data_IF_584395594685
#
_entry.id   IF_584395594685
#
_cell.length_a   1.000
_cell.length_b   1.000
_cell.length_c   1.000
_cell.angle_alpha   90.00
_cell.angle_beta   90.00
_cell.angle_gamma   90.00
#
_symmetry.space_group_name_H-M   'P 1'
#
loop_
_entity.id
_entity.type
_entity.pdbx_description
1 polymer ?
#
# COMPACT_ATOMS: atom_id res chain seq x y z
N UNK A 1 -13.46 22.70 -1.20
CA UNK A 1 -12.13 21.99 -1.72
C UNK A 1 -11.62 20.35 -0.65
N UNK A 2 -10.56 19.75 -2.10
CA UNK A 2 -10.45 18.52 -2.03
C UNK A 2 -8.93 18.55 -0.92
N UNK A 3 -9.25 18.14 0.43
CA UNK A 3 -8.38 17.70 1.65
C UNK A 3 -7.91 18.60 1.64
N UNK A 4 -8.33 19.80 3.11
CA UNK A 4 -6.79 20.53 2.82
C UNK A 4 -5.63 19.48 3.80
N UNK A 5 -4.42 20.68 3.98
CA UNK A 5 -3.52 20.08 3.87
C UNK A 5 -2.79 18.94 3.09
N UNK A 6 -2.97 18.62 2.10
CA UNK A 6 -3.20 17.34 0.65
C UNK A 6 -1.81 17.05 0.82
N UNK A 7 -0.56 18.09 1.42
CA UNK A 7 0.66 17.40 1.01
C UNK A 7 1.43 16.38 2.93
N UNK A 8 0.46 16.73 4.07
CA UNK A 8 0.58 15.86 4.99
C UNK A 8 -0.04 14.92 4.93
N UNK A 9 -1.24 14.57 4.27
CA UNK A 9 -2.25 13.42 3.43
C UNK A 9 -1.27 12.57 2.97
N UNK A 10 -0.96 13.13 2.06
CA UNK A 10 -0.31 12.53 0.60
C UNK A 10 1.20 11.96 1.52
N UNK A 11 2.28 12.40 2.09
CA UNK A 11 3.46 11.62 2.85
C UNK A 11 3.12 11.07 3.74
N UNK A 12 2.00 10.88 4.56
CA UNK A 12 1.42 10.17 5.55
C UNK A 12 1.03 8.52 4.24
N UNK A 13 0.08 9.03 3.20
CA UNK A 13 -0.35 7.77 2.89
C UNK A 13 1.23 6.90 1.89
N UNK A 14 1.98 8.22 1.31
CA UNK A 14 2.97 7.19 0.98
C UNK A 14 4.05 6.47 1.95
N UNK A 15 4.14 7.13 2.97
CA UNK A 15 4.41 5.97 4.35
C UNK A 15 4.09 4.72 4.75
N UNK A 16 2.63 4.70 4.68
CA UNK A 16 1.92 3.70 4.93
C UNK A 16 1.84 2.92 3.91
N UNK A 17 2.11 3.22 2.95
CA UNK A 17 2.41 2.13 1.48
C UNK A 17 4.13 1.58 1.29
N UNK A 18 5.12 2.84 1.39
CA UNK A 18 6.53 2.52 1.54
C UNK A 18 6.66 1.38 2.74
N UNK A 19 6.41 1.84 3.68
CA UNK A 19 6.98 1.28 4.83
C UNK A 19 7.51 -0.36 4.87
N UNK A 20 5.80 -1.13 4.55
CA UNK A 20 6.25 -2.75 4.47
C UNK A 20 6.48 -2.87 3.19
N UNK A 21 6.71 -2.19 2.24
CA UNK A 21 7.47 -2.71 1.26
C UNK A 21 9.08 -2.09 1.63
N UNK A 22 9.44 -1.62 1.88
CA UNK A 22 10.81 -1.18 2.25
C UNK A 22 11.21 -2.08 3.34
N UNK A 23 10.18 -2.55 4.37
CA UNK A 23 10.92 -3.87 5.57
C UNK A 23 11.07 -5.02 4.75
N UNK A 24 10.14 -5.33 3.86
CA UNK A 24 10.47 -6.38 2.57
C UNK A 24 11.46 -6.39 2.32
N UNK A 25 11.88 -5.84 1.65
CA UNK A 25 12.83 -5.41 0.63
C UNK A 25 14.21 -5.59 1.65
N UNK A 26 14.20 -4.87 2.62
CA UNK A 26 15.59 -4.85 3.59
C UNK A 26 15.87 -6.18 4.35
N UNK A 27 15.04 -6.78 4.55
CA UNK A 27 14.59 -8.35 5.09
C UNK A 27 15.46 -9.26 4.39
N UNK A 28 15.50 -8.93 2.61
CA UNK A 28 15.17 -10.21 1.43
C UNK A 28 16.31 -9.87 0.98
N UNK A 29 17.12 -8.46 1.05
CA UNK A 29 18.45 -7.96 0.50
C UNK A 29 19.80 -8.55 1.13
N UNK A 30 19.56 -8.57 2.42
CA UNK A 30 20.48 -9.71 3.28
C UNK A 30 20.71 -10.47 2.30
N UNK A 31 19.91 -11.38 1.69
CA UNK A 31 20.35 -12.90 1.43
C UNK A 31 20.99 -12.91 -0.38
N UNK A 32 21.58 -11.53 -1.03
CA UNK A 32 21.96 -11.82 -2.47
C UNK A 32 21.57 -10.70 -3.00
N UNK A 33 21.81 -10.90 -4.47
CA UNK A 33 21.63 -10.06 -5.61
C UNK A 33 19.55 -9.46 -5.60
N UNK A 34 19.78 -8.34 -6.06
CA UNK A 34 18.48 -7.25 -6.15
C UNK A 34 17.85 -8.09 -7.52
N UNK A 35 16.56 -8.75 -7.16
CA UNK A 35 16.49 -8.99 -8.67
C UNK A 35 14.69 -8.81 -9.26
N UNK A 36 14.30 -8.48 -10.41
CA UNK A 36 12.86 -8.09 -10.51
C UNK A 36 11.85 -9.47 -9.88
N UNK A 37 12.16 -10.24 -10.32
CA UNK A 37 11.29 -11.46 -9.26
C UNK A 37 11.48 -11.69 -7.71
N UNK A 38 12.79 -11.64 -7.16
CA UNK A 38 12.49 -10.54 -5.71
C UNK A 38 11.43 -9.64 -5.16
N UNK A 39 12.25 -8.34 -6.25
CA UNK A 39 11.07 -7.16 -6.09
C UNK A 39 9.61 -7.69 -6.15
N UNK A 40 8.86 -8.04 -7.24
CA UNK A 40 7.33 -8.68 -7.09
C UNK A 40 7.39 -9.44 -5.91
N UNK A 41 7.73 -10.53 -5.26
CA UNK A 41 7.62 -11.17 -4.07
C UNK A 41 7.58 -9.77 -2.85
N UNK A 42 8.99 -9.02 -2.90
CA UNK A 42 8.37 -7.90 -1.83
C UNK A 42 7.12 -7.32 -2.02
N UNK A 43 6.69 -6.74 -3.15
CA UNK A 43 5.09 -6.05 -3.05
C UNK A 43 4.00 -6.80 -3.12
N UNK A 44 4.12 -8.45 -3.19
CA UNK A 44 3.55 -9.72 -3.12
C UNK A 44 2.85 -9.37 -1.51
N UNK A 45 4.17 -9.69 -0.67
CA UNK A 45 4.41 -10.01 0.65
C UNK A 45 3.67 -8.78 1.39
N UNK A 46 3.92 -7.29 1.29
CA UNK A 46 3.59 -5.98 1.14
C UNK A 46 2.11 -5.93 1.50
N UNK A 47 1.53 -6.71 0.32
CA UNK A 47 0.14 -6.29 0.30
C UNK A 47 -0.73 -6.95 1.25
N UNK A 48 -0.08 -7.86 2.33
CA UNK A 48 -0.84 -8.77 3.20
C UNK A 48 -1.16 -7.38 4.23
N UNK A 49 0.65 -6.58 4.54
CA UNK A 49 0.19 -5.57 5.54
C UNK A 49 -0.35 -4.41 5.15
N UNK A 50 -0.52 -4.17 3.56
CA UNK A 50 -1.34 -2.82 3.49
C UNK A 50 -2.71 -3.19 3.78
N UNK A 51 -3.10 -3.98 3.55
CA UNK A 51 -4.43 -4.75 3.34
C UNK A 51 -4.82 -4.66 5.19
N UNK A 52 -4.21 -5.20 6.22
CA UNK A 52 -4.17 -4.65 7.33
C UNK A 52 -4.34 -3.45 7.79
N UNK A 53 -3.59 -2.53 7.25
CA UNK A 53 -3.31 -0.67 7.67
C UNK A 53 -4.40 -0.53 7.27
N UNK A 54 -5.26 -0.89 5.79
CA UNK A 54 -6.47 -0.42 5.38
C UNK A 54 -7.58 -0.33 6.32
N UNK A 55 -7.44 -2.20 6.84
CA UNK A 55 -8.55 -2.47 7.87
C UNK A 55 -8.27 -1.48 9.20
N UNK A 56 -7.40 -1.67 9.59
CA UNK A 56 -7.41 -1.09 10.78
C UNK A 56 -8.01 0.93 10.89
N UNK A 57 -7.39 1.31 9.52
CA UNK A 57 -8.04 2.64 9.36
C UNK A 57 -9.52 3.01 9.33
N UNK A 58 -9.84 2.00 8.48
CA UNK A 58 -11.64 1.45 8.79
C UNK A 58 -11.95 1.37 9.70
N UNK A 59 -11.78 0.63 10.45
CA UNK A 59 -12.24 0.10 11.94
C UNK A 59 -12.32 1.77 12.72
N UNK A 60 -11.08 2.30 12.83
CA UNK A 60 -10.82 3.69 13.84
C UNK A 60 -12.02 4.33 13.19
N UNK A 61 -12.08 4.81 12.35
CA UNK A 61 -13.09 5.58 11.12
C UNK A 61 -14.69 4.86 11.52
N UNK A 62 -15.10 3.46 11.67
CA UNK A 62 -15.95 2.88 12.38
C UNK A 62 -16.53 3.37 13.88
N UNK A 63 -15.40 3.43 14.43
CA UNK A 63 -15.48 3.74 16.05
C UNK A 63 -15.26 5.49 16.23
N UNK A 64 -15.22 5.95 15.21
CA UNK A 64 -15.35 7.25 15.34
C UNK A 64 -17.39 7.59 14.83
N UNK A 65 -17.41 7.17 13.65
CA UNK A 65 -19.05 7.24 13.29
C UNK A 65 -19.87 6.49 14.88
N UNK A 66 -19.31 5.46 14.97
CA UNK A 66 -20.02 4.83 16.23
C UNK A 66 -20.15 6.21 17.43
N UNK A 67 -19.24 6.47 17.64
CA UNK A 67 -18.99 7.78 19.09
C UNK A 67 -19.38 9.09 18.76
N UNK A 68 -20.32 8.90 17.44
CA UNK A 68 -20.56 10.38 17.31
C UNK A 68 -19.49 11.48 17.06
N UNK A 69 -18.33 11.04 16.85
CA UNK A 69 -17.55 11.73 16.48
C UNK A 69 -16.82 12.35 15.59
N UNK A 70 -16.61 13.40 15.60
CA UNK A 70 -16.09 14.11 13.85
C UNK A 70 -14.54 13.16 13.79
N UNK A 71 -14.67 12.59 12.74
CA UNK A 71 -13.68 12.33 12.49
C UNK A 71 -11.74 13.33 12.03
N UNK A 72 -11.28 13.72 12.84
CA UNK A 72 -10.19 14.53 12.42
C UNK A 72 -9.63 14.49 10.97
N UNK A 73 -9.98 16.14 10.86
CA UNK A 73 -10.54 16.27 8.65
C UNK A 73 -8.93 15.45 7.71
N UNK A 74 -7.67 15.42 8.80
CA UNK A 74 -6.77 14.51 8.27
C UNK A 74 -6.58 13.19 8.13
N UNK A 75 -7.34 12.71 8.84
CA UNK A 75 -7.65 11.51 9.20
C UNK A 75 -8.18 10.90 7.89
N UNK A 76 -9.51 11.63 7.91
CA UNK A 76 -10.39 11.12 6.88
C UNK A 76 -9.94 11.08 5.55
N UNK A 77 -8.96 12.21 5.14
CA UNK A 77 -8.17 12.45 3.75
C UNK A 77 -7.43 11.41 3.75
N UNK A 78 -6.60 11.00 4.56
CA UNK A 78 -5.59 9.49 4.84
C UNK A 78 -6.31 8.29 4.25
N UNK A 79 -7.61 8.19 5.41
CA UNK A 79 -8.14 6.91 4.73
C UNK A 79 -8.31 6.91 3.39
N UNK A 80 -9.03 7.90 2.97
CA UNK A 80 -10.28 7.72 1.49
C UNK A 80 -8.76 7.94 0.42
N UNK A 81 -7.35 8.53 0.43
CA UNK A 81 -6.63 8.52 -0.08
C UNK A 81 -5.67 7.10 -0.36
N UNK A 82 -5.48 6.29 0.95
CA UNK A 82 -5.19 5.55 1.01
C UNK A 82 -5.86 4.17 0.37
N UNK A 83 -7.24 4.47 0.36
CA UNK A 83 -8.04 3.52 -0.43
C UNK A 83 -8.04 3.82 -1.83
N UNK A 84 -7.99 4.79 -2.19
CA UNK A 84 -8.24 5.26 -3.60
C UNK A 84 -7.10 4.67 -4.70
N UNK A 85 -5.59 5.16 -3.80
CA UNK A 85 -4.36 4.60 -4.56
C UNK A 85 -4.04 3.24 -3.90
N UNK A 86 -4.35 2.59 -3.05
CA UNK A 86 -4.37 1.20 -2.90
C UNK A 86 -5.40 0.09 -3.98
N UNK A 87 -6.60 0.34 -4.23
CA UNK A 87 -7.40 -0.24 -4.78
C UNK A 87 -7.10 0.26 -6.44
N UNK A 88 -7.01 1.44 -6.55
CA UNK A 88 -7.13 1.88 -8.38
C UNK A 88 -6.11 2.08 -8.78
N UNK A 89 -4.61 1.81 -8.34
CA UNK A 89 -3.56 2.33 -8.44
C UNK A 89 -2.33 1.09 -7.99
N UNK A 90 -2.17 0.72 -7.05
CA UNK A 90 -1.54 -0.08 -6.46
C UNK A 90 -2.12 -1.64 -6.76
N UNK A 91 -3.16 -1.84 -6.81
CA UNK A 91 -3.59 -3.53 -6.72
C UNK A 91 -3.16 -3.62 -8.54
N UNK A 92 -4.29 -2.87 -9.21
CA UNK A 92 -3.93 -3.28 -10.64
C UNK A 92 -2.65 -3.11 -11.35
N UNK A 93 -1.00 -2.18 -10.74
CA UNK A 93 -0.03 -2.34 -11.02
C UNK A 93 0.64 -3.51 -10.68
N UNK A 94 -0.07 -4.40 -9.35
CA UNK A 94 0.75 -5.45 -8.90
C UNK A 94 0.55 -6.31 -9.42
N UNK A 95 -0.72 -6.83 -10.05
CA UNK A 95 -1.50 -7.21 -11.26
C UNK A 95 -1.11 -7.64 -12.51
N UNK A 96 -0.26 -5.93 -13.34
CA UNK A 96 0.78 -6.41 -14.34
C UNK A 96 1.74 -7.00 -14.19
N UNK A 97 2.27 -6.37 -13.05
CA UNK A 97 3.76 -7.30 -12.53
C UNK A 97 4.13 -8.41 -12.76
N UNK A 98 2.86 -8.84 -11.80
CA UNK A 98 2.77 -10.27 -12.19
C UNK A 98 2.33 -11.20 -12.91
N UNK A 99 2.03 -10.66 -14.25
CA UNK A 99 1.16 -10.74 -15.31
C UNK A 99 2.89 -10.94 -15.97
N UNK A 100 3.64 -9.76 -16.28
CA UNK A 100 4.70 -9.85 -16.67
C UNK A 100 5.92 -10.61 -16.28
N UNK A 101 5.73 -10.99 -15.02
CA UNK A 101 6.96 -11.88 -14.78
C UNK A 101 6.61 -13.30 -14.85
N UNK A 102 4.83 -13.52 -15.47
CA UNK A 102 4.65 -15.06 -15.46
C UNK A 102 5.01 -15.05 -16.83
N UNK A 103 4.78 -13.80 -18.25
CA UNK A 103 5.37 -14.14 -19.61
C UNK A 103 6.81 -14.04 -19.37
N UNK A 104 7.50 -13.35 -19.01
CA UNK A 104 8.75 -13.85 -18.49
C UNK A 104 9.44 -15.31 -18.39
N UNK A 105 8.83 -15.69 -17.34
CA UNK A 105 9.13 -17.06 -17.09
C UNK A 105 8.83 -18.36 -18.23
N UNK A 106 8.15 -17.72 -19.16
CA UNK A 106 7.22 -18.58 -20.40
C UNK A 106 8.03 -18.30 -21.60
N UNK A 107 8.32 -17.67 -21.34
CA UNK A 107 9.63 -16.99 -22.58
C UNK A 107 11.21 -18.13 -22.66
N UNK A 108 11.16 -17.62 -21.27
CA UNK A 108 12.99 -18.38 -21.09
C UNK A 108 12.75 -19.84 -20.71
N UNK A 109 11.89 -20.46 -21.12
CA UNK A 109 11.67 -22.09 -21.15
C UNK A 109 11.67 -22.47 -22.37
#
# INVERSE_FOLDING_TARGET
MIVPNIEIVSIAVILLIAAPILWYSQRNSSKGSFTFSQLIKNLNHSLKFQFLIGLILALIALIFKIASVEPIEYFAGILYTYLVVGLFFYLPTLGMLNLILLLGKWINK
#
